data_IF_424190696954
#
_entry.id   IF_424190696954
#
_cell.length_a   1.000
_cell.length_b   1.000
_cell.length_c   1.000
_cell.angle_alpha   90.00
_cell.angle_beta   90.00
_cell.angle_gamma   90.00
#
_symmetry.space_group_name_H-M   'P 1'
#
loop_
_entity.id
_entity.type
_entity.pdbx_description
1 polymer ?
#
# COMPACT_ATOMS: atom_id res chain seq x y z
N UNK A 1 -11.80 -14.77 -0.64
CA UNK A 1 -11.40 -13.09 -0.45
C UNK A 1 -12.83 -12.54 -1.58
N UNK A 2 -13.49 -11.37 -0.42
CA UNK A 2 -14.05 -10.49 -1.26
C UNK A 2 -12.79 -9.56 -1.62
N UNK A 3 -12.90 -8.53 -3.37
CA UNK A 3 -11.50 -7.55 -3.45
C UNK A 3 -12.18 -6.41 -3.79
N UNK A 4 -11.07 -5.39 -3.55
CA UNK A 4 -11.33 -4.31 -4.25
C UNK A 4 -10.26 -3.55 -4.39
N UNK A 5 -10.45 -2.73 -5.34
CA UNK A 5 -9.26 -1.63 -5.46
C UNK A 5 -9.41 -0.30 -6.01
N UNK A 6 -8.91 0.50 -5.50
CA UNK A 6 -9.03 2.19 -6.05
C UNK A 6 -7.58 3.10 -6.52
N UNK A 7 -7.76 3.91 -6.97
CA UNK A 7 -6.52 4.20 -7.54
C UNK A 7 -6.92 5.98 -7.88
N UNK A 8 -5.84 7.05 -7.18
CA UNK A 8 -6.38 8.41 -7.30
C UNK A 8 -5.09 8.68 -8.02
N UNK A 9 -5.04 9.27 -9.35
CA UNK A 9 -3.36 9.89 -9.60
C UNK A 9 -3.04 11.03 -9.35
N UNK A 10 -2.21 11.41 -8.91
CA UNK A 10 -1.39 12.38 -8.72
C UNK A 10 -1.81 13.56 -10.14
N UNK A 11 -2.06 14.77 -9.64
CA UNK A 11 -2.41 16.13 -10.41
C UNK A 11 -1.03 16.17 -11.22
N UNK A 12 -0.42 15.89 -12.40
CA UNK A 12 0.50 16.44 -13.00
C UNK A 12 0.19 16.38 -14.65
N UNK A 13 0.40 17.25 -15.73
CA UNK A 13 -0.25 17.48 -16.86
C UNK A 13 1.05 16.73 -17.55
N UNK A 14 2.19 16.35 -16.77
CA UNK A 14 3.08 15.34 -17.98
C UNK A 14 2.72 14.18 -17.77
N UNK A 15 1.78 13.55 -16.74
CA UNK A 15 1.16 12.22 -16.45
C UNK A 15 0.01 12.37 -16.01
N UNK A 16 -0.83 12.91 -17.00
CA UNK A 16 -2.36 12.67 -16.24
C UNK A 16 -2.71 11.67 -16.45
N UNK A 17 -2.59 10.22 -16.33
CA UNK A 17 -3.38 9.01 -15.14
C UNK A 17 -1.97 8.28 -14.80
N UNK A 18 -1.40 9.51 -14.00
CA UNK A 18 -0.49 8.85 -13.06
C UNK A 18 0.80 7.97 -13.29
N UNK A 19 1.49 7.02 -12.51
CA UNK A 19 2.55 6.03 -12.77
C UNK A 19 2.17 4.49 -11.89
N UNK A 20 1.27 4.61 -11.11
CA UNK A 20 0.91 3.40 -10.37
C UNK A 20 -0.17 2.36 -11.51
N UNK A 21 -0.10 1.32 -10.64
CA UNK A 21 -0.68 0.20 -11.09
C UNK A 21 -1.02 -0.87 -10.02
N UNK A 22 -2.39 -1.60 -10.87
CA UNK A 22 -2.90 -2.56 -9.81
C UNK A 22 -3.65 -3.46 -10.50
N UNK A 23 -3.96 -4.34 -9.95
CA UNK A 23 -4.88 -5.58 -10.40
C UNK A 23 -5.49 -6.79 -9.44
N UNK A 24 -6.48 -7.16 -9.63
CA UNK A 24 -7.64 -7.97 -8.83
C UNK A 24 -7.63 -9.22 -9.85
N UNK A 25 -7.43 -10.84 -9.05
CA UNK A 25 -7.58 -12.00 -10.02
C UNK A 25 -9.05 -12.43 -8.72
N UNK A 26 -10.27 -12.78 -8.74
CA UNK A 26 -10.84 -13.04 -8.39
C UNK A 26 -10.94 -14.52 -7.82
N UNK A 27 -10.42 -15.08 -9.22
CA UNK A 27 -10.38 -16.61 -9.30
C UNK A 27 -8.88 -16.97 -8.48
N UNK A 28 -7.79 -16.59 -8.69
CA UNK A 28 -6.68 -16.67 -8.13
C UNK A 28 -6.51 -16.57 -6.93
N UNK A 29 -7.67 -15.37 -6.26
CA UNK A 29 -7.27 -14.68 -4.84
C UNK A 29 -6.11 -14.15 -4.75
N UNK A 30 -5.55 -13.38 -5.89
CA UNK A 30 -4.70 -12.33 -6.47
C UNK A 30 -4.92 -11.26 -6.02
N UNK A 31 -4.15 -10.27 -5.48
CA UNK A 31 -4.04 -8.78 -5.48
C UNK A 31 -2.58 -8.08 -5.63
N UNK A 32 -2.32 -7.56 -6.38
CA UNK A 32 -0.95 -6.91 -6.33
C UNK A 32 -1.43 -5.45 -6.35
N UNK A 33 0.14 -4.53 -6.62
CA UNK A 33 0.18 -2.82 -6.59
C UNK A 33 1.06 -3.06 -7.01
N UNK A 34 1.88 -1.53 -7.73
CA UNK A 34 2.94 -1.01 -8.62
C UNK A 34 2.74 -0.03 -8.34
N UNK A 35 3.84 0.64 -7.48
CA UNK A 35 4.61 2.26 -8.17
C UNK A 35 5.37 2.46 -9.35
N UNK A 36 4.94 3.14 -9.86
CA UNK A 36 6.18 3.30 -11.33
C UNK A 36 7.16 4.92 -10.61
N UNK A 37 8.72 4.22 -10.45
CA UNK A 37 9.34 5.81 -10.43
C UNK A 37 9.57 5.94 -11.31
N UNK A 38 9.26 7.22 -11.44
CA UNK A 38 9.47 8.14 -12.55
C UNK A 38 9.68 9.21 -12.15
N UNK A 39 11.43 9.57 -12.50
CA UNK A 39 12.25 10.89 -12.48
C UNK A 39 13.55 10.58 -13.14
N UNK A 40 14.39 9.45 -13.14
CA UNK A 40 15.91 9.67 -13.00
C UNK A 40 16.34 8.74 -14.00
N UNK A 41 15.47 7.14 -14.75
CA UNK A 41 15.78 6.10 -15.41
C UNK A 41 14.60 5.99 -16.52
N UNK A 42 14.98 5.52 -17.37
CA UNK A 42 13.66 4.46 -18.54
C UNK A 42 13.14 3.47 -17.68
N UNK A 43 12.42 3.56 -17.21
CA UNK A 43 11.07 2.66 -16.38
C UNK A 43 11.86 1.56 -15.54
N UNK A 44 11.08 2.03 -14.38
CA UNK A 44 11.37 0.97 -12.96
C UNK A 44 10.27 1.32 -12.49
N UNK A 45 9.80 0.20 -11.16
CA UNK A 45 8.53 -0.18 -10.29
C UNK A 45 8.65 -1.17 -9.23
N UNK A 46 8.29 -0.46 -8.15
CA UNK A 46 8.19 -1.53 -6.14
C UNK A 46 7.06 -2.34 -7.30
N UNK A 47 7.08 -3.64 -6.16
CA UNK A 47 5.78 -4.30 -6.54
C UNK A 47 5.38 -4.96 -5.45
N UNK A 48 4.53 -4.93 -5.41
CA UNK A 48 3.71 -5.96 -3.90
C UNK A 48 2.34 -6.46 -4.50
N UNK A 49 2.77 -8.14 -4.28
CA UNK A 49 1.51 -9.23 -4.74
C UNK A 49 1.64 -9.85 -3.67
N UNK A 50 0.19 -10.37 -3.38
CA UNK A 50 -0.70 -11.03 -2.41
C UNK A 50 -1.57 -12.07 -2.92
N UNK A 51 -1.55 -13.54 -2.31
CA UNK A 51 -2.54 -14.14 -2.55
C UNK A 51 -2.34 -15.03 -1.58
N UNK A 52 -3.68 -15.75 -1.60
CA UNK A 52 -4.42 -16.68 -0.71
C UNK A 52 -4.24 -17.53 -1.06
N UNK A 53 -3.76 -18.90 -0.58
CA UNK A 53 -3.16 -20.50 -0.79
C UNK A 53 -4.07 -21.06 0.43
N UNK A 54 -5.12 -21.55 0.31
CA UNK A 54 -5.70 -22.46 1.63
C UNK A 54 -5.74 -21.13 2.45
N UNK A 55 -5.28 -21.74 3.50
CA UNK A 55 -5.65 -21.08 4.77
C UNK A 55 -4.14 -20.28 5.12
N UNK A 56 -3.90 -19.75 3.99
CA UNK A 56 -2.33 -19.06 4.02
C UNK A 56 -2.38 -18.11 3.11
N UNK A 57 -1.99 -17.03 3.64
CA UNK A 57 -1.68 -15.78 2.74
C UNK A 57 -0.44 -15.94 2.52
N UNK A 58 0.09 -15.51 0.72
CA UNK A 58 1.57 -15.39 1.06
C UNK A 58 1.67 -13.96 -0.28
N UNK A 59 3.00 -13.25 0.29
CA UNK A 59 3.48 -12.46 -0.32
C UNK A 59 4.70 -11.96 -1.01
N UNK A 60 4.92 -11.39 -1.43
CA UNK A 60 5.80 -11.02 -2.41
C UNK A 60 6.17 -9.31 -2.19
N UNK A 61 7.14 -8.59 -1.82
CA UNK A 61 7.45 -7.39 -1.58
C UNK A 61 8.82 -6.78 -2.32
N UNK A 62 8.73 -5.79 -3.19
CA UNK A 62 9.92 -5.26 -3.74
C UNK A 62 10.03 -4.07 -3.82
N UNK A 63 10.74 -2.50 -2.66
CA UNK A 63 10.42 -1.61 -2.89
C UNK A 63 9.84 -0.80 -0.95
N UNK A 64 9.17 0.15 -1.47
CA UNK A 64 8.06 0.78 0.17
C UNK A 64 6.45 0.74 -0.66
N UNK A 65 6.36 0.11 -1.55
CA UNK A 65 4.90 -0.55 -1.38
C UNK A 65 4.49 -1.72 -0.26
N UNK A 66 3.44 -1.39 0.21
CA UNK A 66 3.09 -2.82 0.85
C UNK A 66 2.19 -3.17 1.64
N UNK A 67 1.51 -3.80 2.58
CA UNK A 67 0.53 -4.35 3.09
C UNK A 67 0.44 -4.43 4.56
N UNK A 68 -0.70 -4.70 5.08
CA UNK A 68 -0.94 -4.90 6.27
C UNK A 68 -2.03 -5.82 6.42
N UNK A 69 -2.00 -6.49 7.30
CA UNK A 69 -3.28 -8.36 7.59
C UNK A 69 -3.73 -7.46 9.08
N UNK A 70 -4.95 -7.20 9.26
CA UNK A 70 -6.06 -6.79 10.07
C UNK A 70 -6.86 -7.52 10.51
N UNK A 71 -6.58 -8.06 11.87
CA UNK A 71 -7.77 -9.30 12.62
C UNK A 71 -7.93 -8.25 14.30
N UNK A 72 -9.15 -8.62 14.37
CA UNK A 72 -9.78 -8.55 15.75
C UNK A 72 -9.67 -6.43 16.11
N UNK A 73 -9.38 -5.80 14.93
CA UNK A 73 -8.95 -4.29 15.54
C UNK A 73 -7.43 -4.23 15.56
N UNK A 74 -6.53 -4.79 15.40
CA UNK A 74 -5.43 -5.05 15.69
C UNK A 74 -4.87 -5.15 14.38
N UNK A 75 -2.98 -4.96 14.04
CA UNK A 75 -2.22 -5.24 13.13
C UNK A 75 -1.40 -6.61 13.91
N UNK A 76 -1.85 -7.48 12.60
CA UNK A 76 -1.52 -8.64 12.65
C UNK A 76 0.40 -8.86 12.28
N UNK A 77 0.10 -8.57 11.20
CA UNK A 77 1.42 -8.17 9.90
C UNK A 77 1.68 -7.01 9.61
N UNK A 78 2.53 -6.15 9.22
CA UNK A 78 2.97 -5.12 8.48
C UNK A 78 3.87 -5.09 7.77
N UNK A 79 4.28 -5.11 6.57
CA UNK A 79 4.69 -5.01 5.64
C UNK A 79 6.36 -4.22 6.37
N UNK A 80 7.30 -4.18 6.10
CA UNK A 80 8.89 -3.59 6.21
C UNK A 80 8.79 -2.91 4.71
N UNK A 81 8.98 -1.60 4.73
CA UNK A 81 9.29 -0.43 4.16
C UNK A 81 11.24 -1.02 3.18
N UNK A 82 11.51 -1.26 1.97
CA UNK A 82 12.33 -1.92 1.25
C UNK A 82 13.32 -0.70 1.33
N UNK A 83 13.90 -0.11 1.31
CA UNK A 83 14.87 1.21 0.47
C UNK A 83 15.90 0.97 0.87
N UNK A 84 16.99 1.48 -0.06
CA UNK A 84 18.75 2.12 -0.13
C UNK A 84 19.05 3.06 0.64
N UNK A 85 18.19 3.94 0.94
CA UNK A 85 18.09 5.01 1.56
C UNK A 85 16.53 5.89 1.65
N UNK A 86 16.60 6.99 2.56
CA UNK A 86 15.39 7.58 2.42
C UNK A 86 14.95 8.17 1.46
N UNK A 87 13.29 7.31 0.74
CA UNK A 87 12.49 7.98 -0.46
C UNK A 87 13.56 7.49 -1.26
N UNK A 88 14.24 5.94 -1.31
CA UNK A 88 15.11 5.67 -2.58
C UNK A 88 14.93 4.10 -2.59
N UNK A 89 13.55 3.57 -2.80
CA UNK A 89 13.14 2.33 -2.69
C UNK A 89 13.65 0.97 -3.77
N UNK A 90 14.05 0.13 -3.53
CA UNK A 90 14.35 -1.38 -4.41
C UNK A 90 13.13 -1.25 -5.17
N UNK A 91 13.71 -1.41 -6.55
CA UNK A 91 12.43 -1.30 -7.76
C UNK A 91 12.62 -2.04 -8.70
N UNK A 92 12.03 -3.03 -9.40
CA UNK A 92 12.22 -3.60 -11.04
C UNK A 92 12.51 -3.09 -11.97
N UNK A 93 13.35 -3.54 -13.36
CA UNK A 93 13.09 -2.74 -14.19
C UNK A 93 14.84 -2.52 -14.71
N UNK A 94 14.60 -1.05 -15.12
CA UNK A 94 15.83 -0.62 -15.53
C UNK A 94 16.99 -0.41 -14.57
N UNK A 95 16.81 -0.28 -13.25
CA UNK A 95 17.92 -0.53 -11.79
C UNK A 95 18.53 -1.49 -11.98
N UNK A 96 19.34 -1.99 -10.66
CA UNK A 96 20.08 -2.96 -10.35
C UNK A 96 19.73 -4.10 -9.72
N UNK A 97 18.47 -3.85 -9.23
CA UNK A 97 17.57 -4.38 -8.31
C UNK A 97 17.47 -5.79 -9.06
N UNK A 98 16.94 -6.79 -8.53
CA UNK A 98 16.79 -8.01 -9.36
C UNK A 98 15.32 -8.36 -8.32
N UNK A 99 14.12 -9.53 -8.75
CA UNK A 99 13.57 -10.29 -8.34
C UNK A 99 13.77 -11.07 -6.87
N UNK A 100 15.05 -11.28 -7.08
CA UNK A 100 15.71 -11.86 -5.79
C UNK A 100 16.17 -11.10 -4.67
N UNK A 101 16.46 -9.68 -4.54
CA UNK A 101 15.51 -8.69 -3.54
C UNK A 101 14.38 -8.80 -2.88
N UNK A 102 13.08 -9.22 -3.45
CA UNK A 102 12.27 -9.03 -2.58
C UNK A 102 12.05 -10.07 -1.59
N UNK A 103 11.41 -9.48 -0.40
CA UNK A 103 11.34 -9.86 1.02
C UNK A 103 9.47 -10.74 0.73
N UNK A 104 9.58 -12.14 0.59
CA UNK A 104 8.57 -12.78 1.33
C UNK A 104 8.06 -13.47 2.31
N UNK A 105 6.70 -13.33 2.32
CA UNK A 105 6.05 -13.64 4.17
C UNK A 105 4.89 -15.10 3.71
N UNK A 106 4.67 -15.67 4.42
CA UNK A 106 3.41 -16.39 4.71
C UNK A 106 3.12 -16.37 5.98
N UNK A 107 1.78 -16.24 6.33
CA UNK A 107 0.77 -15.77 7.39
C UNK A 107 -0.11 -16.91 7.18
N UNK A 108 -0.20 -17.39 8.29
CA UNK A 108 -1.89 -17.92 8.76
C UNK A 108 -2.79 -16.94 8.63
N UNK A 109 -4.27 -16.88 8.01
CA UNK A 109 -5.59 -16.23 8.24
C UNK A 109 -6.34 -17.00 8.94
N UNK A 110 -7.37 -15.76 9.21
CA UNK A 110 -9.09 -16.35 10.07
C UNK A 110 -9.80 -15.51 9.06
N UNK A 111 -10.71 -16.53 9.28
CA UNK A 111 -12.17 -15.51 8.25
C UNK A 111 -12.54 -14.69 9.40
N UNK A 112 -12.31 -13.58 8.40
CA UNK A 112 -12.57 -12.10 8.77
C UNK A 112 -11.54 -11.33 9.12
N UNK A 113 -10.60 -11.71 8.53
CA UNK A 113 -9.10 -11.33 8.39
C UNK A 113 -9.34 -10.31 7.76
N UNK A 114 -8.79 -9.32 6.98
CA UNK A 114 -8.41 -7.82 6.07
C UNK A 114 -7.19 -7.52 6.18
N UNK A 115 -7.30 -7.64 4.90
CA UNK A 115 -5.75 -6.66 4.41
C UNK A 115 -5.61 -5.99 3.58
N UNK A 116 -4.93 -4.46 3.81
CA UNK A 116 -4.98 -3.19 3.10
C UNK A 116 -3.54 -3.62 2.68
N UNK A 117 -3.28 -3.45 1.29
CA UNK A 117 -2.73 -3.16 0.29
C UNK A 117 -2.40 -2.00 -0.54
N UNK A 118 -1.08 -1.44 -0.79
CA UNK A 118 -0.78 -0.16 -1.36
C UNK A 118 0.43 0.60 -1.87
N UNK A 119 0.50 1.53 -2.74
CA UNK A 119 1.52 1.85 -3.09
C UNK A 119 2.54 2.80 -1.32
N UNK A 120 3.62 3.64 -2.03
CA UNK A 120 3.71 4.55 -1.08
C UNK A 120 3.33 5.82 -0.60
N UNK A 121 2.33 6.00 -1.93
CA UNK A 121 1.12 7.01 -1.96
C UNK A 121 0.51 7.01 -0.56
N UNK A 122 -0.31 6.07 -0.18
CA UNK A 122 -0.89 5.54 0.91
C UNK A 122 0.02 5.09 2.32
N UNK A 123 0.46 4.49 2.55
CA UNK A 123 1.40 3.90 3.17
C UNK A 123 2.50 5.75 3.86
N UNK A 124 3.04 6.39 3.46
CA UNK A 124 3.71 7.93 2.89
C UNK A 124 2.15 8.71 3.83
N UNK A 125 1.29 8.45 3.46
CA UNK A 125 0.37 9.57 4.25
C UNK A 125 -0.95 9.02 5.00
N UNK A 126 -0.80 7.32 5.18
CA UNK A 126 -1.28 7.20 6.61
C UNK A 126 -0.92 6.30 7.71
N UNK A 127 -1.02 6.39 9.25
CA UNK A 127 -0.50 5.51 9.95
C UNK A 127 -1.06 4.23 9.95
N UNK A 128 -0.51 3.21 10.27
CA UNK A 128 -0.90 2.10 10.17
C UNK A 128 -2.45 1.87 11.37
N UNK A 129 -2.87 2.85 12.44
CA UNK A 129 -3.43 3.26 13.55
C UNK A 129 -4.98 3.59 12.39
N UNK A 130 -4.56 4.65 11.81
CA UNK A 130 -5.47 5.51 10.83
C UNK A 130 -6.12 4.31 9.81
N UNK A 131 -5.53 3.34 8.95
CA UNK A 131 -5.95 2.60 8.34
C UNK A 131 -6.76 1.11 9.04
N UNK A 132 -5.95 0.66 10.78
CA UNK A 132 -6.95 0.09 10.97
C UNK A 132 -8.75 0.81 11.85
N UNK A 133 -8.25 1.79 12.22
CA UNK A 133 -9.58 2.52 12.43
C UNK A 133 -10.69 2.73 11.05
N UNK A 134 -9.91 2.56 9.69
CA UNK A 134 -10.63 3.05 9.03
C UNK A 134 -11.13 1.66 8.48
N UNK A 135 -10.77 0.27 8.91
CA UNK A 135 -11.27 -0.78 8.45
C UNK A 135 -12.49 -1.62 9.38
N UNK A 136 -12.08 -1.26 11.03
CA UNK A 136 -13.14 -1.18 12.25
C UNK A 136 -14.66 -0.38 11.61
N UNK A 137 -14.34 0.99 11.65
CA UNK A 137 -15.51 1.90 11.01
C UNK A 137 -16.12 1.16 10.11
N UNK A 138 -15.69 0.50 9.13
CA UNK A 138 -15.90 0.29 7.68
C UNK A 138 -16.76 -1.03 8.31
N UNK A 139 -16.09 -2.06 8.81
CA UNK A 139 -17.08 -3.17 8.88
C UNK A 139 -18.56 -3.06 10.15
N UNK A 140 -18.09 -1.74 10.87
CA UNK A 140 -19.22 -1.09 12.08
C UNK A 140 -20.44 -1.30 11.43
N UNK A 141 -20.24 -0.14 9.91
CA UNK A 141 -21.22 0.58 9.21
C UNK A 141 -21.68 -0.55 8.04
N UNK A 142 -21.10 -1.77 8.05
CA UNK A 142 -21.81 -2.28 6.65
C UNK A 142 -20.65 -2.51 5.80
N UNK A 143 -20.02 -1.27 5.91
CA UNK A 143 -19.43 -0.74 4.01
C UNK A 143 -18.72 -2.33 3.29
N UNK A 144 -19.10 -1.88 1.94
CA UNK A 144 -18.19 -2.70 1.01
C UNK A 144 -16.95 -2.30 0.94
N UNK A 145 -16.15 -3.52 0.29
CA UNK A 145 -14.45 -3.25 0.51
C UNK A 145 -14.22 -2.38 -0.37
N UNK A 146 -15.04 -1.82 -1.81
CA UNK A 146 -14.38 -0.55 -2.48
C UNK A 146 -15.15 0.98 -1.59
N UNK A 147 -16.07 0.56 -0.93
CA UNK A 147 -15.94 1.66 -0.02
C UNK A 147 -15.00 2.11 1.12
N UNK A 148 -14.52 0.69 1.32
CA UNK A 148 -13.30 1.09 2.53
C UNK A 148 -12.49 1.52 1.55
N UNK A 149 -12.14 0.89 0.77
CA UNK A 149 -10.56 1.38 -0.50
C UNK A 149 -10.95 2.34 -0.55
N UNK A 150 -12.17 3.16 -1.46
CA UNK A 150 -12.41 4.69 -1.47
C UNK A 150 -12.23 5.25 -0.11
N UNK A 151 -12.82 5.16 0.81
CA UNK A 151 -12.69 5.82 1.98
C UNK A 151 -10.69 6.31 2.48
N UNK A 152 -10.17 4.86 2.79
CA UNK A 152 -8.97 5.05 2.62
C UNK A 152 -7.87 5.88 1.64
N UNK A 153 -8.37 5.50 0.34
CA UNK A 153 -7.38 6.77 -0.63
C UNK A 153 -7.88 7.77 -0.56
N UNK A 154 -8.92 8.31 -0.05
CA UNK A 154 -9.08 9.95 0.38
C UNK A 154 -8.69 10.52 1.44
N UNK A 155 -8.50 9.78 2.91
CA UNK A 155 -8.15 9.67 3.47
C UNK A 155 -6.40 10.26 3.31
N UNK A 156 -5.87 9.13 2.48
CA UNK A 156 -4.38 9.37 2.13
C UNK A 156 -4.05 10.88 0.98
N UNK A 157 -5.30 10.76 0.37
CA UNK A 157 -5.09 11.80 -0.02
C UNK A 157 -5.55 13.52 0.47
N UNK A 158 -6.22 13.74 1.44
CA UNK A 158 -6.40 14.56 2.12
C UNK A 158 -5.13 15.05 3.17
N UNK A 159 -4.68 13.81 3.53
CA UNK A 159 -3.27 13.93 4.16
C UNK A 159 -2.02 14.25 3.61
N UNK A 160 -1.96 13.76 2.21
CA UNK A 160 -0.70 14.24 1.21
C UNK A 160 -0.73 15.42 1.28
N UNK A 161 -2.12 16.45 1.48
CA UNK A 161 -2.45 18.21 0.81
C UNK A 161 -1.99 18.75 2.15
N UNK A 162 -1.93 18.00 3.72
CA UNK A 162 -2.15 18.83 4.98
C UNK A 162 -0.54 19.11 5.18
N UNK A 163 -0.15 20.20 5.06
CA UNK A 163 1.27 20.72 5.16
C UNK A 163 1.72 20.61 6.64
N UNK A 164 0.97 20.28 7.75
CA UNK A 164 0.80 20.26 8.70
C UNK A 164 0.95 18.99 9.54
N UNK A 165 0.34 18.03 8.50
CA UNK A 165 -0.13 16.46 9.36
C UNK A 165 1.57 16.16 9.64
N UNK A 166 1.73 15.31 11.04
CA UNK A 166 2.17 14.40 11.45
C UNK A 166 2.24 12.88 10.45
N UNK A 167 2.73 13.16 8.90
CA UNK A 167 2.61 11.73 8.40
C UNK A 167 4.11 10.64 8.41
N UNK A 168 3.61 9.32 8.56
CA UNK A 168 4.43 8.42 8.28
C UNK A 168 5.83 8.79 7.37
N UNK A 169 5.66 9.73 6.40
CA UNK A 169 6.82 9.80 5.36
C UNK A 169 7.67 11.74 5.96
N UNK A 170 6.71 12.22 6.77
CA UNK A 170 7.30 13.51 7.23
C UNK A 170 8.58 13.01 8.61
N UNK A 171 8.11 11.94 9.77
CA UNK A 171 8.84 11.14 10.41
C UNK A 171 9.81 10.65 9.67
N UNK A 172 9.51 9.80 8.93
CA UNK A 172 11.06 8.87 8.09
C UNK A 172 11.76 9.85 7.71
N UNK A 173 11.69 11.38 6.95
CA UNK A 173 12.06 12.07 6.53
C UNK A 173 13.11 12.69 7.63
N UNK A 174 12.86 13.33 8.87
CA UNK A 174 12.77 13.89 9.72
C UNK A 174 13.93 12.75 10.45
N UNK A 175 13.67 10.90 10.43
CA UNK A 175 14.53 10.52 11.21
C UNK A 175 16.00 10.17 10.09
N UNK A 176 15.52 10.14 9.01
CA UNK A 176 17.14 10.43 7.71
C UNK A 176 17.81 11.60 7.78
N UNK A 177 17.43 12.28 8.81
CA UNK A 177 17.99 13.82 8.55
C UNK A 177 18.08 14.70 8.16
N UNK A 178 16.13 14.66 7.13
CA UNK A 178 16.14 15.51 6.57
C UNK A 178 15.11 16.65 6.80
N UNK A 179 14.73 17.72 6.53
CA UNK A 179 13.11 18.56 6.72
C UNK A 179 12.50 18.50 5.80
N UNK A 180 11.29 17.70 6.32
CA UNK A 180 10.12 18.21 6.01
C UNK A 180 8.88 18.00 6.85
N UNK A 181 7.73 18.31 6.26
CA UNK A 181 6.60 19.06 7.09
C UNK A 181 5.40 18.25 6.01
N UNK A 182 4.63 17.76 6.73
CA UNK A 182 3.39 17.48 6.19
C UNK A 182 3.70 16.46 5.58
N UNK A 183 2.31 16.13 4.56
CA UNK A 183 2.64 15.14 3.43
C UNK A 183 3.07 14.67 2.36
N UNK A 184 3.24 14.12 1.72
CA UNK A 184 3.84 13.34 0.59
C UNK A 184 2.61 13.08 -0.96
N UNK A 185 2.70 14.62 -1.38
CA UNK A 185 1.86 14.15 -2.77
C UNK A 185 2.29 13.42 -3.94
N UNK A 186 1.48 11.90 -3.79
CA UNK A 186 1.64 11.06 -4.94
C UNK A 186 0.82 9.96 -5.13
N UNK A 187 0.84 9.94 -6.05
CA UNK A 187 -0.16 8.61 -6.97
C UNK A 187 -0.58 7.72 -6.02
N UNK A 188 -2.41 7.47 -5.26
CA UNK A 188 -2.82 6.80 -4.37
C UNK A 188 -3.62 5.58 -4.88
N UNK A 189 -2.61 4.32 -4.43
CA UNK A 189 -3.33 3.29 -4.62
C UNK A 189 -3.49 2.40 -3.70
N UNK A 190 -4.64 2.13 -3.58
CA UNK A 190 -5.37 1.37 -2.60
C UNK A 190 -6.26 -0.22 -2.92
N UNK A 191 -5.75 -1.25 -2.29
CA UNK A 191 -6.59 -2.43 -2.75
C UNK A 191 -6.63 -3.28 -0.62
N UNK A 192 -8.00 -3.84 -0.95
CA UNK A 192 -8.83 -4.15 0.15
C UNK A 192 -8.88 -5.62 -0.22
N UNK A 193 -8.76 -6.44 0.78
CA UNK A 193 -9.28 -7.70 0.65
C UNK A 193 -9.87 -8.61 2.03
N UNK A 194 -10.81 -8.92 1.98
CA UNK A 194 -11.48 -9.45 3.21
C UNK A 194 -11.26 -10.78 2.81
N UNK A 195 -10.90 -12.07 4.13
CA UNK A 195 -10.76 -13.38 3.62
C UNK A 195 -12.49 -13.88 4.35
N UNK A 196 -13.05 -14.79 3.14
CA UNK A 196 -14.60 -14.78 3.82
C UNK A 196 -14.16 -16.73 4.51
N UNK A 197 -13.52 -17.21 3.91
CA UNK A 197 -13.19 -18.74 4.11
C UNK A 197 -11.63 -19.31 4.49
N UNK A 198 -11.47 -20.09 4.47
CA UNK A 198 -10.13 -20.60 4.89
C UNK A 198 -10.00 -22.21 4.95
#
# INVERSE_FOLDING_TARGET
MSLASVYIPKDNPKKPWGEDAHFISEEDQTIGVADGVGGWAKGSSTACIITLSGDKLRAVNVGDSGFLVIRNGGVVYQSSTQQRSFNCPYQLGRTKDNPSAAVEMELRVEAGDVIVAGTDGLMDNMHASEIVESVRRGNEKGRTMTEQACYMANVALYNSFDKYADTPYSIASRKAGNFHMGGKVDDITVTVARIIQV
#
